data_IF_539986621423
#
_entry.id   IF_539986621423
#
_cell.length_a   1.000
_cell.length_b   1.000
_cell.length_c   1.000
_cell.angle_alpha   90.00
_cell.angle_beta   90.00
_cell.angle_gamma   90.00
#
_symmetry.space_group_name_H-M   'P 1'
#
loop_
_entity.id
_entity.type
_entity.pdbx_description
1 polymer ?
#
# COMPACT_ATOMS: atom_id res chain seq x y z
N UNK A 1 15.52 -26.78 22.48
CA UNK A 1 15.54 -25.63 22.52
C UNK A 1 16.33 -24.82 21.71
N UNK A 2 15.50 -23.91 21.16
CA UNK A 2 16.39 -22.94 19.78
C UNK A 2 17.37 -22.02 19.89
N UNK A 3 18.56 -22.02 19.53
CA UNK A 3 19.12 -21.03 20.02
C UNK A 3 18.81 -19.50 19.11
N UNK A 4 18.83 -18.81 20.04
CA UNK A 4 18.90 -17.25 19.77
C UNK A 4 19.02 -17.14 18.57
N UNK A 5 19.15 -16.59 17.31
CA UNK A 5 19.43 -16.09 16.32
C UNK A 5 20.55 -15.26 16.57
N UNK A 6 21.66 -15.23 16.01
CA UNK A 6 22.81 -14.18 15.60
C UNK A 6 22.35 -12.75 14.96
N UNK A 7 23.39 -12.06 14.89
CA UNK A 7 23.09 -10.28 14.83
C UNK A 7 22.84 -10.25 13.25
N UNK A 8 24.28 -11.29 12.80
CA UNK A 8 23.95 -11.47 11.31
C UNK A 8 23.03 -12.60 10.72
N UNK A 9 22.39 -13.14 11.32
CA UNK A 9 20.92 -13.48 10.78
C UNK A 9 19.87 -12.75 10.98
N UNK A 10 19.89 -12.00 11.56
CA UNK A 10 18.88 -11.10 11.43
C UNK A 10 18.94 -9.81 10.77
N UNK A 11 20.27 -9.66 10.58
CA UNK A 11 20.66 -8.78 9.50
C UNK A 11 20.40 -9.24 7.99
N UNK A 12 21.01 -10.48 8.25
CA UNK A 12 20.55 -11.45 6.55
C UNK A 12 19.15 -11.29 6.62
N UNK A 13 18.44 -11.60 7.57
CA UNK A 13 16.53 -11.86 7.47
C UNK A 13 15.80 -10.49 6.92
N UNK A 14 16.25 -9.83 7.40
CA UNK A 14 16.12 -8.15 7.13
C UNK A 14 16.25 -8.12 5.26
N UNK A 15 17.17 -8.16 4.83
CA UNK A 15 17.60 -7.87 4.02
C UNK A 15 17.21 -8.65 2.93
N UNK A 16 16.70 -10.13 3.31
CA UNK A 16 16.03 -11.26 2.41
C UNK A 16 14.80 -10.71 2.49
N UNK A 17 13.88 -10.50 3.77
CA UNK A 17 12.66 -9.71 3.72
C UNK A 17 12.56 -8.35 2.50
N UNK A 18 13.40 -7.53 2.81
CA UNK A 18 13.45 -6.57 1.93
C UNK A 18 13.15 -6.42 0.23
N UNK A 19 13.74 -7.64 0.06
CA UNK A 19 13.85 -7.98 -1.40
C UNK A 19 12.44 -8.22 -1.84
N UNK A 20 11.91 -9.22 -1.15
CA UNK A 20 10.99 -9.91 -1.24
C UNK A 20 9.83 -8.73 -1.17
N UNK A 21 9.52 -7.90 -0.46
CA UNK A 21 8.81 -6.49 0.12
C UNK A 21 8.65 -5.87 -1.41
N UNK A 22 9.89 -5.99 -2.09
CA UNK A 22 10.48 -4.92 -3.11
C UNK A 22 9.68 -5.54 -4.59
N UNK A 23 9.86 -6.72 -4.29
CA UNK A 23 9.04 -7.83 -5.74
C UNK A 23 7.52 -8.05 -5.62
N UNK A 24 7.10 -7.84 -4.35
CA UNK A 24 5.86 -7.85 -4.03
C UNK A 24 5.04 -6.62 -4.52
N UNK A 25 5.67 -4.90 -4.06
CA UNK A 25 5.69 -3.84 -4.39
C UNK A 25 5.51 -3.83 -5.95
N UNK A 26 6.19 -4.29 -6.35
CA UNK A 26 6.58 -3.74 -7.97
C UNK A 26 5.61 -4.94 -9.04
N UNK A 27 5.35 -5.75 -8.25
CA UNK A 27 4.44 -7.43 -8.89
C UNK A 27 2.49 -6.11 -8.94
N UNK A 28 2.99 -5.66 -7.41
CA UNK A 28 1.11 -4.77 -7.38
C UNK A 28 0.99 -3.74 -8.27
N UNK A 29 2.74 -2.46 -8.39
CA UNK A 29 2.41 -1.72 -9.48
C UNK A 29 2.09 -1.71 -10.89
N UNK A 30 2.78 -3.11 -10.82
CA UNK A 30 2.02 -3.75 -12.49
C UNK A 30 0.49 -3.93 -12.96
N UNK A 31 0.08 -4.63 -12.06
CA UNK A 31 -1.17 -5.45 -11.87
C UNK A 31 -1.99 -3.72 -11.96
N UNK A 32 -1.62 -2.81 -10.93
CA UNK A 32 -2.43 -1.27 -10.66
C UNK A 32 -2.15 -0.64 -12.38
N UNK A 33 -1.23 -0.55 -13.31
CA UNK A 33 -0.76 -0.39 -14.29
C UNK A 33 -1.86 -1.17 -15.41
N UNK A 34 -2.17 -2.57 -14.96
CA UNK A 34 -2.64 -3.37 -16.23
C UNK A 34 -3.98 -3.14 -16.30
N UNK A 35 -4.59 -2.62 -14.75
CA UNK A 35 -5.95 -2.32 -14.39
C UNK A 35 -6.21 -0.80 -15.55
N UNK A 36 -5.59 -0.23 -15.52
CA UNK A 36 -5.75 1.04 -15.36
C UNK A 36 -5.65 1.39 -16.78
N UNK A 37 -4.72 0.54 -18.13
CA UNK A 37 -4.85 0.02 -19.37
C UNK A 37 -6.14 -0.29 -19.67
N UNK A 38 -6.47 -1.45 -19.20
CA UNK A 38 -7.89 -1.83 -19.00
C UNK A 38 -8.98 -1.08 -19.40
N UNK A 39 -9.35 0.17 -18.06
CA UNK A 39 -9.78 0.58 -18.12
C UNK A 39 -9.60 1.55 -19.35
N UNK A 40 -8.61 2.42 -19.79
CA UNK A 40 -8.60 3.30 -21.03
C UNK A 40 -9.07 2.30 -22.18
N UNK A 41 -8.59 0.97 -22.38
CA UNK A 41 -9.17 0.79 -23.48
C UNK A 41 -11.04 -0.05 -23.64
N UNK A 42 -11.20 0.29 -22.40
CA UNK A 42 -13.02 0.44 -22.36
C UNK A 42 -13.36 0.89 -22.40
N UNK A 43 -12.69 2.21 -21.96
CA UNK A 43 -13.42 3.77 -22.18
C UNK A 43 -13.07 4.43 -23.88
N UNK A 44 -12.86 3.82 -24.48
CA UNK A 44 -12.13 4.31 -25.61
C UNK A 44 -12.79 3.99 -26.99
N UNK A 45 -13.75 2.88 -26.55
CA UNK A 45 -14.47 1.95 -27.21
C UNK A 45 -15.78 2.13 -26.85
N UNK A 46 -16.39 2.12 -25.32
CA UNK A 46 -17.54 2.60 -25.04
C UNK A 46 -17.65 4.04 -24.79
N UNK A 47 -16.80 5.33 -24.69
CA UNK A 47 -17.06 6.27 -24.25
C UNK A 47 -17.01 5.98 -22.55
N UNK A 48 -16.41 7.30 -21.83
CA UNK A 48 -16.51 7.33 -20.55
C UNK A 48 -17.78 8.30 -20.34
N UNK A 49 -18.53 7.41 -19.00
CA UNK A 49 -20.10 8.18 -18.39
C UNK A 49 -19.18 9.41 -17.92
N UNK A 50 -18.26 9.89 -17.31
CA UNK A 50 -17.71 10.83 -16.58
C UNK A 50 -16.40 11.52 -17.17
N UNK A 51 -16.21 12.18 -18.11
CA UNK A 51 -14.90 12.35 -18.48
C UNK A 51 -14.08 13.33 -18.00
N UNK A 52 -15.31 14.49 -16.79
CA UNK A 52 -14.18 15.11 -15.33
C UNK A 52 -14.22 14.32 -14.05
N UNK A 53 -14.38 13.01 -13.71
CA UNK A 53 -14.07 12.87 -12.83
C UNK A 53 -13.21 11.63 -12.43
N UNK A 54 -12.56 11.67 -11.80
CA UNK A 54 -11.37 10.81 -10.79
C UNK A 54 -12.12 9.62 -10.77
N UNK A 55 -12.06 7.67 -11.22
CA UNK A 55 -12.47 6.92 -10.39
C UNK A 55 -14.11 6.27 -10.96
N UNK A 56 -13.85 4.81 -10.24
CA UNK A 56 -15.00 4.10 -10.87
C UNK A 56 -16.32 4.44 -9.97
N UNK A 57 -17.37 4.42 -10.15
CA UNK A 57 -18.38 4.73 -8.97
C UNK A 57 -19.04 3.18 -8.97
N UNK A 58 -19.04 2.55 -8.22
CA UNK A 58 -19.08 1.16 -8.12
C UNK A 58 -21.02 1.11 -7.79
N UNK A 59 -21.54 1.75 -7.40
CA UNK A 59 -22.78 2.03 -6.81
C UNK A 59 -23.65 2.64 -8.25
N UNK A 60 -23.06 2.88 -9.35
CA UNK A 60 -23.93 3.44 -10.64
C UNK A 60 -23.68 2.73 -11.48
N UNK A 61 -25.11 2.09 -12.56
CA UNK A 61 -25.27 1.26 -13.05
C UNK A 61 -24.15 1.52 -14.31
N UNK A 62 -24.13 3.05 -14.76
CA UNK A 62 -23.54 2.89 -16.05
C UNK A 62 -21.71 2.84 -16.29
N UNK A 63 -20.91 2.51 -14.65
CA UNK A 63 -19.89 1.79 -14.49
C UNK A 63 -19.93 0.14 -14.93
N UNK A 64 -21.17 -0.50 -14.71
CA UNK A 64 -21.08 -1.84 -14.60
C UNK A 64 -20.49 -2.79 -15.72
N UNK A 65 -20.31 -2.11 -17.03
CA UNK A 65 -19.99 -2.59 -18.16
C UNK A 65 -18.42 -2.90 -17.81
N UNK A 66 -17.39 -1.33 -17.41
CA UNK A 66 -16.56 -1.63 -16.95
C UNK A 66 -15.77 -2.32 -16.03
N UNK A 67 -16.91 -1.98 -14.85
CA UNK A 67 -16.73 -3.47 -13.53
C UNK A 67 -16.33 -4.76 -14.13
N UNK A 68 -17.35 -4.96 -14.81
CA UNK A 68 -17.16 -6.76 -15.49
C UNK A 68 -16.58 -6.86 -16.23
N UNK A 69 -16.06 -5.61 -17.12
CA UNK A 69 -15.00 -5.79 -18.20
C UNK A 69 -13.45 -5.80 -17.20
N UNK A 70 -13.38 -5.42 -15.92
CA UNK A 70 -11.88 -5.20 -15.74
C UNK A 70 -11.85 -5.79 -14.32
N UNK A 71 -12.72 -6.70 -13.93
CA UNK A 71 -12.97 -7.39 -12.84
C UNK A 71 -11.95 -8.48 -12.13
N UNK A 72 -11.38 -9.32 -13.63
CA UNK A 72 -9.92 -9.92 -13.41
C UNK A 72 -8.85 -9.36 -12.95
N UNK A 73 -9.30 -8.06 -13.42
CA UNK A 73 -7.39 -7.58 -13.42
C UNK A 73 -7.83 -6.68 -12.13
N UNK A 74 -9.04 -6.46 -11.41
CA UNK A 74 -8.87 -6.28 -10.33
C UNK A 74 -8.44 -7.21 -9.12
N UNK A 75 -9.29 -7.87 -9.22
CA UNK A 75 -9.20 -9.64 -8.49
C UNK A 75 -7.32 -9.49 -8.34
N UNK A 76 -6.19 -9.36 -9.33
CA UNK A 76 -5.14 -9.81 -9.61
C UNK A 76 -4.85 -8.86 -8.95
N UNK A 77 -5.39 -7.19 -9.22
CA UNK A 77 -4.48 -6.14 -8.09
C UNK A 77 -4.84 -6.52 -6.76
N UNK A 78 -5.97 -6.95 -6.50
CA UNK A 78 -6.38 -7.16 -5.18
C UNK A 78 -5.60 -7.99 -4.55
N UNK A 79 -5.16 -8.96 -5.02
CA UNK A 79 -4.23 -10.62 -4.47
C UNK A 79 -2.56 -9.61 -4.51
N UNK A 80 -2.23 -9.09 -5.22
CA UNK A 80 -0.96 -8.80 -5.39
C UNK A 80 -0.88 -7.55 -4.30
N UNK A 81 -1.64 -6.64 -3.72
CA UNK A 81 -1.80 -5.77 -2.55
C UNK A 81 -1.87 -6.40 -1.33
N UNK A 82 -2.37 -7.83 -0.82
CA UNK A 82 -2.60 -8.71 -0.28
C UNK A 82 -1.35 -9.05 0.42
N UNK A 83 -0.37 -9.75 -0.90
CA UNK A 83 0.73 -10.43 -1.13
C UNK A 83 1.94 -9.04 -0.35
N UNK A 84 1.94 -8.08 -0.92
CA UNK A 84 2.66 -6.84 -0.63
C UNK A 84 2.26 -6.38 0.40
N UNK A 85 0.95 -6.31 1.03
CA UNK A 85 0.98 -5.83 2.55
C UNK A 85 1.50 -7.00 3.98
N UNK A 86 1.09 -8.23 3.12
CA UNK A 86 1.84 -9.77 4.21
C UNK A 86 3.50 -9.47 4.29
N UNK A 87 4.08 -9.33 3.18
CA UNK A 87 5.33 -9.07 3.03
C UNK A 87 5.95 -8.01 3.46
N UNK A 88 5.17 -6.24 4.05
CA UNK A 88 5.78 -5.80 4.43
C UNK A 88 5.95 -6.13 6.29
N UNK A 89 4.12 -6.44 6.90
CA UNK A 89 4.40 -7.03 7.89
C UNK A 89 5.18 -8.01 8.31
N UNK A 90 5.78 -8.93 7.61
CA UNK A 90 7.05 -9.85 7.72
C UNK A 90 8.25 -9.22 8.00
N UNK A 91 8.43 -8.05 7.15
CA UNK A 91 9.92 -7.34 7.14
C UNK A 91 9.65 -6.52 8.44
N UNK A 92 8.68 -5.49 8.43
CA UNK A 92 8.26 -4.88 9.79
C UNK A 92 8.98 -5.35 11.37
N UNK A 93 8.09 -6.64 11.10
CA UNK A 93 8.03 -7.73 12.28
C UNK A 93 9.88 -8.47 12.88
N UNK A 94 10.75 -8.49 11.17
CA UNK A 94 12.13 -8.52 11.42
C UNK A 94 12.72 -7.61 12.02
N UNK A 95 12.03 -6.45 11.84
CA UNK A 95 12.95 -5.09 11.52
C UNK A 95 13.19 -4.85 13.44
N UNK A 96 11.93 -5.07 14.05
CA UNK A 96 11.69 -4.64 15.22
C UNK A 96 12.63 -5.92 15.84
N UNK A 97 12.65 -7.40 15.33
CA UNK A 97 13.03 -8.17 16.48
C UNK A 97 14.54 -7.43 16.18
N UNK A 98 15.27 -7.04 15.10
CA UNK A 98 16.70 -6.61 14.75
C UNK A 98 17.16 -5.04 15.96
N UNK A 99 16.09 -4.54 15.74
CA UNK A 99 15.92 -3.08 16.95
C UNK A 99 15.97 -3.81 18.36
N UNK A 100 15.07 -4.55 18.50
CA UNK A 100 15.13 -5.47 19.87
C UNK A 100 16.62 -6.11 20.39
N UNK A 101 17.09 -6.65 19.18
CA UNK A 101 18.33 -6.96 19.35
C UNK A 101 19.66 -6.04 20.03
N UNK A 102 19.43 -5.38 19.10
CA UNK A 102 20.53 -3.78 19.36
C UNK A 102 20.24 -2.65 20.14
N UNK A 103 18.94 -2.91 20.85
CA UNK A 103 18.98 -1.89 21.54
C UNK A 103 18.13 -0.59 21.13
N UNK A 104 18.05 -0.85 19.71
CA UNK A 104 17.77 0.62 19.09
C UNK A 104 16.18 1.05 19.39
N UNK A 105 15.73 2.28 19.38
CA UNK A 105 14.73 3.05 19.84
C UNK A 105 14.05 3.46 18.82
N UNK A 106 12.69 3.35 18.22
CA UNK A 106 12.19 4.19 17.14
C UNK A 106 12.15 5.57 17.93
N UNK A 107 12.42 6.63 17.74
CA UNK A 107 12.14 8.12 17.93
C UNK A 107 10.69 8.26 17.50
N UNK A 108 9.60 8.70 18.26
CA UNK A 108 8.79 9.44 17.29
C UNK A 108 8.49 10.73 17.68
N UNK A 109 8.74 11.36 16.68
CA UNK A 109 8.72 12.50 17.00
C UNK A 109 7.45 13.53 17.34
N UNK A 110 7.70 14.20 18.54
CA UNK A 110 6.71 15.41 19.39
C UNK A 110 5.65 15.75 18.12
N UNK A 111 4.37 15.03 17.91
CA UNK A 111 3.41 16.07 17.27
C UNK A 111 3.53 17.62 17.82
N UNK A 112 3.63 17.96 16.64
CA UNK A 112 3.67 19.93 16.52
C UNK A 112 2.57 20.75 17.62
N UNK A 113 2.85 21.33 18.74
CA UNK A 113 1.27 21.97 19.23
C UNK A 113 0.78 22.98 18.73
N UNK A 114 0.93 22.88 17.39
CA UNK A 114 0.17 23.82 16.00
C UNK A 114 -1.66 23.77 16.47
N UNK A 115 -2.17 24.07 17.45
CA UNK A 115 -3.40 24.71 17.65
C UNK A 115 -3.50 25.14 16.05
N UNK A 116 -4.34 24.56 15.02
CA UNK A 116 -4.68 26.05 14.02
C UNK A 116 -5.55 27.06 14.85
N UNK A 117 -5.36 28.10 14.90
CA UNK A 117 -5.85 28.97 15.48
C UNK A 117 -7.23 29.41 14.06
N UNK A 118 -8.40 29.42 14.60
CA UNK A 118 -9.57 29.68 14.00
C UNK A 118 -9.68 30.97 13.54
N UNK A 119 -10.25 31.95 12.24
CA UNK A 119 -10.24 33.29 11.93
C UNK A 119 -10.45 33.83 12.98
N UNK A 120 -10.60 33.64 14.28
CA UNK A 120 -10.66 34.65 15.84
C UNK A 120 -9.90 34.64 16.10
N UNK A 121 -8.38 34.31 16.62
CA UNK A 121 -7.36 33.92 16.84
C UNK A 121 -7.68 33.06 18.48
N UNK A 122 -8.63 32.09 18.54
CA UNK A 122 -9.20 31.32 19.89
C UNK A 122 -8.60 29.86 19.11
N UNK A 123 -7.55 29.49 20.69
CA UNK A 123 -7.04 28.09 19.68
C UNK A 123 -7.88 27.43 21.00
N UNK A 124 -8.44 26.12 20.68
CA UNK A 124 -9.53 24.75 20.74
C UNK A 124 -8.43 24.04 21.96
N UNK A 125 -8.64 23.96 23.08
CA UNK A 125 -7.82 22.90 24.03
C UNK A 125 -8.59 21.55 23.66
#
# INVERSE_FOLDING_TARGET
MSKKPSNHQLVGRVAYLSIEWYRAQTIAKACRAQLNDEYFRYFQVNGEPEPNRRGIRVDDPRYEGVINFTNAAYERLVAAQRQKNNAKRRLETAIRALMAFSGDTVQVPKKPYVARANIHGETLQ
#
